data_IF_728062810658
#
_entry.id   IF_728062810658
#
_cell.length_a   1.000
_cell.length_b   1.000
_cell.length_c   1.000
_cell.angle_alpha   90.00
_cell.angle_beta   90.00
_cell.angle_gamma   90.00
#
_symmetry.space_group_name_H-M   'P 1'
#
loop_
_entity.id
_entity.type
_entity.pdbx_description
1 polymer ?
#
# COMPACT_ATOMS: atom_id res chain seq x y z
N UNK A 1 -24.56 5.20 -1.49
CA UNK A 1 -23.22 4.51 -2.35
C UNK A 1 -21.90 5.23 -2.50
N UNK A 2 -22.18 6.42 -1.98
CA UNK A 2 -20.71 7.40 -1.93
C UNK A 2 -19.79 6.88 -1.42
N UNK A 3 -20.03 6.77 -0.36
CA UNK A 3 -18.65 6.45 1.58
C UNK A 3 -18.21 5.28 0.85
N UNK A 4 -18.60 4.67 0.31
CA UNK A 4 -17.69 3.08 0.01
C UNK A 4 -16.48 3.24 -0.87
N UNK A 5 -16.94 4.19 -1.73
CA UNK A 5 -15.66 4.45 -3.26
C UNK A 5 -14.92 5.07 -2.39
N UNK A 6 -14.63 6.42 -1.82
CA UNK A 6 -13.78 7.06 -1.18
C UNK A 6 -12.68 5.96 -0.24
N UNK A 7 -13.51 5.31 0.23
CA UNK A 7 -12.54 4.14 1.87
C UNK A 7 -11.71 2.92 0.51
N UNK A 8 -12.55 2.93 -0.28
CA UNK A 8 -11.39 1.78 -1.56
C UNK A 8 -10.16 2.90 -2.19
N UNK A 9 -10.74 3.77 -2.63
CA UNK A 9 -9.69 4.92 -3.17
C UNK A 9 -8.45 5.47 -2.54
N UNK A 10 -8.86 5.11 -1.11
CA UNK A 10 -8.10 5.87 -0.36
C UNK A 10 -6.75 4.34 0.65
N UNK A 11 -7.60 3.09 0.54
CA UNK A 11 -7.00 2.05 0.69
C UNK A 11 -6.25 1.49 -0.17
N UNK A 12 -7.10 2.30 -1.58
CA UNK A 12 -5.77 1.89 -2.79
C UNK A 12 -4.76 2.70 -2.84
N UNK A 13 -4.85 4.01 -2.57
CA UNK A 13 -3.60 4.93 -2.53
C UNK A 13 -2.46 4.46 -1.93
N UNK A 14 -2.89 3.88 -0.56
CA UNK A 14 -2.01 3.81 0.68
C UNK A 14 -1.32 2.53 0.78
N UNK A 15 -2.11 1.45 0.09
CA UNK A 15 -1.80 -0.29 0.21
C UNK A 15 -1.54 -1.14 -1.36
N UNK A 16 -1.96 -0.29 -2.79
CA UNK A 16 -1.61 -1.13 -3.62
C UNK A 16 -0.95 0.08 -4.29
N UNK A 17 -1.01 1.29 -4.56
CA UNK A 17 -0.19 2.43 -5.13
C UNK A 17 0.97 2.51 -4.87
N UNK A 18 2.08 2.49 -5.40
CA UNK A 18 3.50 2.91 -5.35
C UNK A 18 3.53 4.01 -4.85
N UNK A 19 4.10 4.91 -3.48
CA UNK A 19 4.27 6.05 -3.60
C UNK A 19 5.47 6.94 -4.73
N UNK A 20 6.45 6.17 -5.25
CA UNK A 20 7.32 6.30 -5.84
C UNK A 20 7.30 6.25 -7.75
N UNK A 21 6.44 5.14 -7.65
CA UNK A 21 6.61 5.08 -9.32
C UNK A 21 5.17 4.92 -9.85
N UNK A 22 4.03 5.12 -8.87
CA UNK A 22 2.41 5.20 -9.34
C UNK A 22 1.54 3.79 -9.60
N UNK A 23 2.97 2.99 -9.31
CA UNK A 23 2.22 1.54 -9.82
C UNK A 23 1.31 0.60 -8.92
N UNK A 24 0.69 -0.10 -9.33
CA UNK A 24 0.04 -1.15 -8.36
C UNK A 24 0.68 -2.15 -8.20
N UNK A 25 1.49 -2.50 -8.89
CA UNK A 25 2.24 -3.57 -8.62
C UNK A 25 3.13 -3.59 -7.28
N UNK A 26 2.64 -3.88 -6.37
CA UNK A 26 3.47 -3.75 -4.95
C UNK A 26 2.84 -4.95 -3.86
N UNK A 27 3.92 -5.64 -3.38
CA UNK A 27 3.68 -6.97 -2.32
C UNK A 27 4.05 -6.51 -0.93
N UNK A 28 2.73 -6.93 -0.60
CA UNK A 28 2.87 -6.49 0.92
C UNK A 28 3.21 -7.71 1.99
N UNK A 29 4.36 -7.57 2.79
CA UNK A 29 4.95 -8.74 3.83
C UNK A 29 4.29 -8.53 5.10
N UNK A 30 4.12 -9.37 5.72
CA UNK A 30 3.83 -9.14 7.11
C UNK A 30 4.82 -9.23 8.05
N UNK A 31 5.57 -8.52 8.64
CA UNK A 31 6.83 -9.21 9.34
C UNK A 31 6.41 -8.56 10.99
N UNK A 32 5.83 -9.72 11.90
CA UNK A 32 6.00 -9.53 13.49
C UNK A 32 4.74 -8.86 13.49
N UNK A 33 4.95 -7.35 13.43
CA UNK A 33 3.91 -6.56 13.83
C UNK A 33 3.90 -5.31 12.54
N UNK A 34 4.83 -5.36 11.33
CA UNK A 34 4.87 -4.20 10.72
C UNK A 34 4.34 -5.23 9.34
N UNK A 35 3.92 -4.17 8.58
CA UNK A 35 3.51 -4.60 7.18
C UNK A 35 4.59 -3.72 5.86
N UNK A 36 5.50 -4.72 5.43
CA UNK A 36 6.53 -4.28 4.55
C UNK A 36 5.76 -4.35 3.14
N UNK A 37 5.83 -3.07 2.44
CA UNK A 37 5.44 -3.10 1.31
C UNK A 37 6.29 -3.11 0.24
N UNK A 38 6.56 -3.89 -0.34
CA UNK A 38 7.85 -4.02 -1.13
C UNK A 38 7.18 -3.61 -3.05
N UNK A 39 7.57 -2.85 -3.86
CA UNK A 39 7.39 -2.49 -5.18
C UNK A 39 8.25 -3.37 -5.76
N UNK A 40 7.69 -4.06 -6.75
CA UNK A 40 8.17 -5.01 -7.91
C UNK A 40 8.83 -4.60 -8.74
N UNK A 41 8.00 -3.62 -9.36
CA UNK A 41 8.14 -2.37 -10.61
C UNK A 41 9.38 -1.97 -10.58
N UNK A 42 9.41 -0.87 -9.42
CA UNK A 42 10.71 0.22 -8.74
C UNK A 42 11.48 -0.85 -7.60
N UNK A 43 11.52 -1.61 -6.88
CA UNK A 43 12.19 -2.01 -6.14
C UNK A 43 12.26 -1.49 -4.46
N UNK A 44 11.40 -0.38 -4.41
CA UNK A 44 11.05 0.62 -3.44
C UNK A 44 10.31 -0.49 -2.51
N UNK A 45 10.94 0.19 -1.43
CA UNK A 45 11.10 -0.62 0.24
C UNK A 45 10.80 -0.07 1.19
N UNK A 46 8.95 -0.02 1.31
CA UNK A 46 8.59 1.20 2.53
C UNK A 46 7.50 0.23 3.74
N UNK A 47 7.91 0.65 4.55
CA UNK A 47 7.26 0.32 6.24
C UNK A 47 6.03 0.63 6.42
N UNK A 48 4.86 0.35 6.45
CA UNK A 48 3.33 0.47 6.33
C UNK A 48 3.13 0.29 7.98
N UNK A 49 2.73 1.31 8.87
CA UNK A 49 2.24 0.90 9.98
C UNK A 49 0.61 1.58 9.88
N UNK A 50 0.32 0.81 9.91
CA UNK A 50 -1.01 0.53 10.31
C UNK A 50 -1.53 0.74 12.09
N UNK A 51 -1.35 2.10 11.72
CA UNK A 51 -2.00 3.14 13.13
C UNK A 51 -4.19 2.20 13.15
N UNK A 52 -3.97 0.97 13.51
CA UNK A 52 -5.42 0.46 13.91
C UNK A 52 -5.66 1.77 15.46
#
# INVERSE_FOLDING_TARGET
>A
ASKVNEKIEKYADTFVLCKECGKPETKLSKEASVIIMTCQACGAKHSIRSKI
#
